data_IF_288628797349
#
_entry.id   IF_288628797349
#
_cell.length_a   1.000
_cell.length_b   1.000
_cell.length_c   1.000
_cell.angle_alpha   90.00
_cell.angle_beta   90.00
_cell.angle_gamma   90.00
#
_symmetry.space_group_name_H-M   'P 1'
#
loop_
_entity.id
_entity.type
_entity.pdbx_description
1 polymer ?
#
# COMPACT_ATOMS: atom_id res chain seq x y z
N UNK A 1 7.38 -40.40 -7.51
CA UNK A 1 8.21 -39.81 -6.07
C UNK A 1 9.46 -39.33 -7.07
N UNK A 2 9.66 -38.24 -6.88
CA UNK A 2 9.12 -36.93 -5.91
C UNK A 2 9.07 -35.33 -6.59
N UNK A 3 8.16 -34.82 -6.46
CA UNK A 3 7.82 -33.54 -6.97
C UNK A 3 8.23 -32.14 -5.37
N UNK A 4 8.94 -31.49 -5.76
CA UNK A 4 8.88 -30.00 -5.04
C UNK A 4 10.26 -29.01 -5.47
N UNK A 5 9.69 -27.89 -6.44
CA UNK A 5 9.74 -26.53 -6.84
C UNK A 5 10.80 -26.14 -5.14
N UNK A 6 10.96 -24.70 -5.98
CA UNK A 6 10.91 -23.69 -6.67
C UNK A 6 11.16 -22.29 -5.65
N UNK A 7 11.65 -22.34 -4.98
CA UNK A 7 11.68 -21.18 -4.12
C UNK A 7 12.63 -20.18 -3.36
N UNK A 8 13.89 -19.72 -4.35
CA UNK A 8 14.60 -18.64 -4.53
C UNK A 8 14.53 -17.55 -5.28
N UNK A 9 13.67 -16.45 -4.98
CA UNK A 9 13.72 -15.17 -5.12
C UNK A 9 13.18 -14.32 -3.97
N UNK A 10 12.82 -14.91 -3.41
CA UNK A 10 12.19 -14.17 -1.88
C UNK A 10 13.18 -13.37 -0.60
N UNK A 11 14.16 -14.40 -0.95
CA UNK A 11 15.16 -14.56 0.12
C UNK A 11 16.33 -13.19 -0.14
N UNK A 12 16.65 -12.89 -1.20
CA UNK A 12 17.49 -11.89 -1.92
C UNK A 12 17.31 -10.50 -1.62
N UNK A 13 15.54 -10.48 -1.76
CA UNK A 13 14.85 -9.25 -1.56
C UNK A 13 14.96 -8.76 -0.36
N UNK A 14 14.76 -9.49 0.49
CA UNK A 14 14.59 -9.03 2.26
C UNK A 14 16.26 -8.89 2.53
N UNK A 15 16.75 -9.83 2.43
CA UNK A 15 18.45 -8.83 2.08
C UNK A 15 18.62 -7.81 2.05
N UNK A 16 18.02 -7.04 0.51
CA UNK A 16 18.39 -5.34 -0.09
C UNK A 16 17.64 -4.06 1.02
N UNK A 17 16.60 -4.70 1.12
CA UNK A 17 15.64 -4.08 2.07
C UNK A 17 15.98 -3.41 3.23
N UNK A 18 17.05 -3.82 4.05
CA UNK A 18 18.14 -3.93 5.48
C UNK A 18 18.42 -2.78 5.47
N UNK A 19 19.28 -2.14 3.97
CA UNK A 19 19.64 -1.22 3.42
C UNK A 19 19.08 0.44 2.82
N UNK A 20 17.98 0.18 2.78
CA UNK A 20 17.25 1.08 2.50
C UNK A 20 17.12 2.39 3.57
N UNK A 21 17.76 1.83 5.15
CA UNK A 21 17.41 2.86 5.97
C UNK A 21 18.74 3.89 6.08
N UNK A 22 19.01 4.49 4.92
CA UNK A 22 20.05 5.36 4.84
C UNK A 22 20.17 6.03 4.09
N UNK A 23 19.89 7.66 3.81
CA UNK A 23 20.31 8.85 2.52
C UNK A 23 18.62 9.30 1.99
N UNK A 24 18.41 10.02 2.26
CA UNK A 24 17.24 10.73 1.83
C UNK A 24 16.89 10.82 0.89
N UNK A 25 17.95 10.51 -0.28
CA UNK A 25 18.19 10.69 -1.80
C UNK A 25 17.94 9.96 -2.57
N UNK A 26 17.93 8.77 -2.21
CA UNK A 26 17.99 7.44 -2.94
C UNK A 26 16.72 6.73 -2.91
N UNK A 27 15.31 7.09 -1.98
CA UNK A 27 14.02 6.60 -1.72
C UNK A 27 13.73 6.05 -3.22
N UNK A 28 13.01 4.82 -3.57
CA UNK A 28 12.18 4.50 -4.52
C UNK A 28 11.15 5.32 -5.06
N UNK A 29 10.33 5.74 -5.88
CA UNK A 29 9.42 6.46 -6.60
C UNK A 29 7.85 5.86 -5.43
N UNK A 30 7.98 4.50 -4.99
CA UNK A 30 6.74 3.79 -4.84
C UNK A 30 6.75 4.12 -3.24
N UNK A 31 7.66 4.89 -2.30
CA UNK A 31 8.10 5.00 -1.34
C UNK A 31 7.48 6.47 -0.99
N UNK A 32 8.32 7.29 -2.02
CA UNK A 32 7.58 8.72 -2.07
C UNK A 32 5.63 9.07 -2.04
N UNK A 33 5.28 8.38 -3.23
CA UNK A 33 4.07 8.06 -3.59
C UNK A 33 3.16 7.26 -2.41
N UNK A 34 3.96 6.57 -1.84
CA UNK A 34 3.32 6.35 -0.48
C UNK A 34 3.02 6.60 1.15
N UNK A 35 4.52 7.78 1.05
CA UNK A 35 4.45 8.56 2.04
C UNK A 35 3.56 9.33 1.98
N UNK A 36 3.44 9.71 0.89
CA UNK A 36 3.06 11.32 0.59
C UNK A 36 1.61 10.70 0.47
N UNK A 37 0.98 9.72 -0.02
CA UNK A 37 -0.68 9.19 0.54
C UNK A 37 -0.75 8.88 2.18
N UNK A 38 -0.29 8.42 2.66
CA UNK A 38 -0.78 7.69 4.21
C UNK A 38 -0.19 9.54 4.76
N UNK A 39 0.10 10.17 4.96
CA UNK A 39 0.52 11.61 4.99
C UNK A 39 -1.24 12.27 4.84
N UNK A 40 -1.61 12.27 3.27
CA UNK A 40 -3.26 12.22 2.98
C UNK A 40 -3.81 11.78 3.63
N UNK A 41 -3.64 10.26 4.13
CA UNK A 41 -5.22 9.56 5.26
C UNK A 41 -4.77 9.99 6.25
N UNK A 42 -3.90 10.56 7.19
CA UNK A 42 -3.56 11.11 8.38
C UNK A 42 -4.80 12.23 8.85
N UNK A 43 -3.78 13.28 7.58
CA UNK A 43 -4.47 14.49 7.57
C UNK A 43 -6.15 14.88 7.00
N UNK A 44 -6.88 13.51 6.81
CA UNK A 44 -8.38 13.09 6.32
C UNK A 44 -8.19 13.93 4.99
N UNK A 45 -7.60 14.44 4.27
CA UNK A 45 -7.19 14.91 2.52
C UNK A 45 -7.59 13.56 1.27
N UNK A 46 -7.36 12.82 2.04
CA UNK A 46 -7.41 11.50 0.86
C UNK A 46 -9.21 11.32 0.92
N UNK A 47 -10.06 11.18 0.02
CA UNK A 47 -11.23 11.15 -0.23
C UNK A 47 -11.05 9.83 -0.75
N UNK A 48 -10.76 9.22 -1.57
CA UNK A 48 -10.37 8.14 -2.22
C UNK A 48 -11.32 7.18 -1.55
N UNK A 49 -11.96 5.93 -1.19
CA UNK A 49 -12.02 4.37 -0.70
C UNK A 49 -10.95 4.24 -0.17
N UNK A 50 -10.71 3.91 0.99
CA UNK A 50 -9.48 3.13 1.29
C UNK A 50 -10.13 2.47 2.61
N UNK A 51 -9.87 1.65 3.68
CA UNK A 51 -9.99 0.43 4.66
C UNK A 51 -9.19 -0.01 5.21
N UNK A 52 -8.85 -0.50 6.51
CA UNK A 52 -7.89 -1.55 7.19
C UNK A 52 -8.61 -2.91 7.31
N UNK A 53 -8.02 -4.03 6.88
CA UNK A 53 -8.62 -5.47 7.20
C UNK A 53 -7.18 -5.85 7.33
N UNK A 54 -7.44 -7.64 7.50
CA UNK A 54 -6.79 -8.71 7.42
C UNK A 54 -6.74 -9.11 6.22
N UNK A 55 -5.67 -9.34 5.60
CA UNK A 55 -5.61 -9.93 4.19
C UNK A 55 -4.93 -11.30 4.67
N UNK A 56 -4.64 -12.83 4.27
CA UNK A 56 -4.07 -13.68 4.52
C UNK A 56 -3.12 -13.72 5.32
N UNK A 57 -3.75 -13.41 7.11
CA UNK A 57 -2.98 -13.50 8.00
C UNK A 57 -2.12 -11.64 7.89
N UNK A 58 -2.22 -10.78 7.37
CA UNK A 58 -1.42 -9.79 7.83
C UNK A 58 -2.95 -8.21 8.10
N UNK A 59 -2.59 -7.82 8.65
CA UNK A 59 -2.98 -6.20 8.82
C UNK A 59 -2.92 -5.30 7.43
N UNK A 60 -3.42 -4.81 6.62
CA UNK A 60 -3.40 -4.45 5.38
C UNK A 60 -4.51 -3.11 5.40
N UNK A 61 -3.78 -2.15 4.85
CA UNK A 61 -3.97 -0.74 4.13
C UNK A 61 -4.85 -1.06 2.39
N UNK A 62 -5.76 -1.00 2.53
CA UNK A 62 -6.72 -1.47 1.25
C UNK A 62 -7.26 -0.43 0.10
N UNK A 63 -6.22 -0.14 -0.49
CA UNK A 63 -6.89 0.71 -1.24
C UNK A 63 -6.85 0.58 -2.69
N UNK A 64 -6.93 1.34 -3.85
CA UNK A 64 -6.48 1.49 -5.44
C UNK A 64 -5.55 1.82 -5.81
N UNK A 65 -4.58 1.74 -6.23
CA UNK A 65 -3.03 2.41 -6.27
C UNK A 65 -3.69 3.33 -7.69
N UNK A 66 -4.47 2.85 -8.54
CA UNK A 66 -4.97 4.28 -9.75
C UNK A 66 -5.80 5.22 -9.23
N UNK A 67 -6.21 5.40 -7.57
CA UNK A 67 -6.86 6.35 -7.02
C UNK A 67 -6.06 6.90 -6.35
N UNK A 68 -4.93 6.42 -5.99
CA UNK A 68 -3.49 6.57 -5.37
C UNK A 68 -3.20 8.18 -6.42
N UNK A 69 -2.84 7.17 -7.65
CA UNK A 69 -2.43 8.28 -8.52
C UNK A 69 -3.20 9.48 -8.96
N UNK A 70 -4.70 8.95 -9.32
CA UNK A 70 -5.38 9.82 -9.68
C UNK A 70 -5.73 11.41 -8.46
N UNK A 71 -4.92 10.91 -6.87
CA UNK A 71 -5.39 12.05 -6.40
C UNK A 71 -4.13 12.74 -6.10
N UNK A 72 -3.24 12.26 -6.48
CA UNK A 72 -1.85 13.05 -6.59
C UNK A 72 -1.85 14.26 -7.64
N UNK A 73 -2.30 13.56 -8.55
CA UNK A 73 -2.66 14.76 -10.19
C UNK A 73 -3.24 15.35 -9.75
N UNK A 74 -4.30 15.60 -8.97
CA UNK A 74 -5.86 16.60 -9.14
C UNK A 74 -5.70 17.09 -7.62
N UNK A 75 -4.79 16.95 -6.73
CA UNK A 75 -4.77 17.50 -5.38
C UNK A 75 -3.94 18.97 -5.97
N UNK A 76 -4.33 19.90 -5.50
CA UNK A 76 -3.59 21.37 -5.86
C UNK A 76 -2.28 20.94 -5.00
N UNK A 77 -2.51 21.23 -3.83
CA UNK A 77 -1.22 21.48 -2.89
C UNK A 77 -0.07 20.35 -3.02
N UNK A 78 -0.70 19.46 -3.81
CA UNK A 78 0.25 18.21 -3.94
C UNK A 78 0.95 18.33 -5.11
N UNK A 79 0.98 19.46 -6.27
CA UNK A 79 1.40 19.86 -7.69
C UNK A 79 2.47 19.16 -7.66
N UNK A 80 3.43 20.32 -6.80
CA UNK A 80 5.25 19.86 -7.05
C UNK A 80 6.05 18.63 -6.73
N UNK A 81 4.40 17.99 -5.85
CA UNK A 81 5.03 16.78 -5.59
C UNK A 81 5.05 15.48 -6.69
N UNK A 82 3.87 15.70 -7.43
CA UNK A 82 3.16 15.13 -8.50
C UNK A 82 4.59 15.42 -9.76
N UNK A 83 4.75 17.27 -10.26
CA UNK A 83 5.65 17.47 -10.85
C UNK A 83 6.92 16.40 -11.19
N UNK A 84 7.34 16.78 -9.93
CA UNK A 84 8.97 15.98 -9.35
C UNK A 84 8.74 14.27 -9.42
N UNK A 85 7.57 13.79 -9.35
CA UNK A 85 7.83 12.70 -9.22
C UNK A 85 8.12 11.58 -10.95
N UNK A 86 8.83 10.88 -10.97
CA UNK A 86 9.64 9.84 -11.68
C UNK A 86 8.10 8.88 -12.70
N UNK A 87 7.18 8.43 -11.61
CA UNK A 87 6.64 8.10 -11.61
C UNK A 87 5.32 8.39 -12.00
N UNK A 88 4.30 8.33 -13.20
CA UNK A 88 3.11 9.13 -12.83
C UNK A 88 2.20 8.13 -13.37
N UNK A 89 2.25 6.73 -13.79
CA UNK A 89 1.59 5.69 -14.64
C UNK A 89 0.98 4.84 -13.14
N UNK A 90 -0.07 4.56 -12.91
CA UNK A 90 -0.73 3.73 -11.76
C UNK A 90 -0.38 1.87 -12.27
N UNK A 91 -0.15 1.29 -13.21
CA UNK A 91 0.60 0.03 -13.20
C UNK A 91 2.24 0.21 -13.31
N UNK A 92 2.90 1.08 -13.42
CA UNK A 92 4.05 1.21 -12.65
C UNK A 92 3.91 1.23 -11.25
N UNK A 93 3.76 2.03 -10.57
CA UNK A 93 3.88 2.48 -9.06
C UNK A 93 2.86 0.77 -8.13
N UNK A 94 2.06 0.12 -9.12
CA UNK A 94 1.65 -0.80 -8.63
C UNK A 94 2.43 -2.05 -8.86
N UNK A 95 3.30 -2.35 -10.02
CA UNK A 95 4.19 -3.22 -10.01
C UNK A 95 5.10 -2.78 -9.22
N UNK A 96 6.13 -1.39 -8.70
CA UNK A 96 7.22 -1.07 -7.90
C UNK A 96 6.02 -1.69 -6.23
N UNK A 97 5.05 -2.14 -5.99
CA UNK A 97 4.83 -1.74 -4.95
C UNK A 97 4.68 -3.71 -4.47
N UNK A 98 4.39 -3.94 -5.43
CA UNK A 98 4.74 -5.80 -6.03
C UNK A 98 5.76 -6.28 -5.56
N UNK A 99 7.05 -5.31 -6.18
CA UNK A 99 8.34 -5.77 -6.38
C UNK A 99 8.85 -5.34 -4.86
N UNK A 100 8.56 -4.30 -4.70
CA UNK A 100 8.74 -4.49 -2.97
C UNK A 100 8.52 -5.21 -1.56
N UNK A 101 7.72 -5.94 -2.35
CA UNK A 101 7.17 -6.96 -1.40
C UNK A 101 6.27 -6.64 -0.11
N UNK A 102 5.43 -5.21 -0.44
CA UNK A 102 4.30 -4.96 0.40
C UNK A 102 3.40 -4.89 0.11
N UNK A 103 3.06 -5.71 -0.99
CA UNK A 103 1.78 -6.11 -1.24
C UNK A 103 1.00 -7.84 -1.25
N UNK A 104 0.08 -7.93 -0.32
CA UNK A 104 -0.39 -8.65 0.19
C UNK A 104 -1.01 -10.29 -0.61
N UNK A 105 -1.11 -11.16 -1.18
CA UNK A 105 -1.49 -12.02 -2.03
C UNK A 105 -1.01 -11.67 -3.80
N UNK A 106 -1.45 -12.37 -4.44
CA UNK A 106 -1.27 -12.16 -5.18
C UNK A 106 -2.59 -11.10 -6.70
N UNK A 107 -3.85 -11.08 -5.81
CA UNK A 107 -4.87 -10.99 -6.17
C UNK A 107 -5.53 -9.19 -5.16
N UNK A 108 -5.85 -8.47 -6.72
CA UNK A 108 -6.97 -8.04 -5.90
C UNK A 108 -7.63 -8.14 -5.12
N UNK A 109 -8.16 -7.75 -3.83
CA UNK A 109 -9.39 -7.75 -3.23
C UNK A 109 -10.42 -6.86 -3.39
N UNK A 110 -11.39 -7.51 -3.03
CA UNK A 110 -13.07 -6.93 -3.27
C UNK A 110 -13.34 -6.28 -1.65
N UNK A 111 -13.65 -5.29 -1.20
CA UNK A 111 -14.21 -5.03 0.35
C UNK A 111 -15.71 -4.05 0.25
N UNK A 112 -16.47 -4.30 1.11
CA UNK A 112 -17.74 -3.19 1.32
C UNK A 112 -16.80 -2.19 2.16
N UNK A 113 -17.05 -1.30 1.59
CA UNK A 113 -16.58 0.14 1.98
C UNK A 113 -17.52 1.25 2.13
N UNK A 114 -18.09 2.06 3.62
CA UNK A 114 -19.41 2.68 3.51
C UNK A 114 -20.32 1.26 3.13
N UNK A 115 -21.59 2.32 2.20
CA UNK A 115 -22.71 1.72 1.44
C UNK A 115 -22.21 0.87 0.08
N UNK A 116 -21.24 0.77 -0.16
CA UNK A 116 -20.51 0.47 -1.58
C UNK A 116 -19.59 -0.92 -1.67
N UNK A 117 -19.71 -1.68 -2.51
CA UNK A 117 -18.74 -2.63 -2.92
C UNK A 117 -17.60 -1.77 -3.35
N UNK A 118 -16.38 -2.03 -3.68
CA UNK A 118 -15.16 -1.55 -3.75
C UNK A 118 -14.28 -2.73 -4.46
N UNK A 119 -14.38 -2.85 -5.50
CA UNK A 119 -13.40 -4.45 -5.63
C UNK A 119 -12.22 -3.82 -6.33
N UNK A 120 -11.32 -4.53 -6.64
CA UNK A 120 -10.04 -4.42 -6.91
C UNK A 120 -8.71 -3.38 -5.75
N UNK A 121 -9.33 -3.90 -4.68
CA UNK A 121 -8.32 -2.92 -3.66
C UNK A 121 -7.15 -4.38 -3.26
N UNK A 122 -5.55 -3.21 -3.57
CA UNK A 122 -4.56 -3.86 -3.76
C UNK A 122 -4.02 -3.73 -2.05
N UNK A 123 -4.44 -4.91 -1.35
CA UNK A 123 -3.80 -5.01 -0.17
C UNK A 123 -2.11 -5.12 0.20
N UNK A 124 -1.84 -3.74 0.70
CA UNK A 124 -0.69 -3.11 1.55
C UNK A 124 -0.20 -3.64 2.69
N UNK A 125 0.37 -4.48 3.32
CA UNK A 125 0.66 -4.82 4.47
C UNK A 125 1.40 -3.47 5.38
N UNK A 126 0.88 -2.99 6.47
CA UNK A 126 1.24 -1.80 7.33
C UNK A 126 2.47 -2.83 7.80
N UNK A 127 3.07 -4.03 8.03
CA UNK A 127 4.00 -4.13 8.94
C UNK A 127 5.26 -4.59 8.23
N UNK A 128 4.93 -4.67 6.52
CA UNK A 128 6.12 -4.71 5.75
C UNK A 128 6.50 -3.13 5.19
N UNK A 129 5.13 -2.37 5.30
CA UNK A 129 5.65 -0.84 5.07
C UNK A 129 6.53 0.17 6.37
N UNK A 130 6.07 -0.51 7.36
CA UNK A 130 6.79 -0.28 8.21
C UNK A 130 8.39 -0.34 8.52
N UNK A 131 9.13 -1.81 7.68
CA UNK A 131 10.38 -1.76 7.19
C UNK A 131 11.02 -0.67 6.53
N UNK A 132 10.10 0.29 5.90
CA UNK A 132 10.36 1.65 4.97
C UNK A 132 10.44 2.72 5.69
N UNK A 133 10.31 3.01 7.05
CA UNK A 133 9.56 3.68 7.88
C UNK A 133 8.20 4.41 7.48
N UNK A 134 7.40 4.17 6.66
CA UNK A 134 6.39 4.15 6.33
C UNK A 134 4.96 3.80 7.17
N UNK A 135 4.30 4.90 8.15
CA UNK A 135 3.57 4.55 9.07
C UNK A 135 1.90 5.22 8.17
N UNK A 136 0.56 4.76 9.24
CA UNK A 136 -0.18 5.76 9.02
C UNK A 136 -0.95 5.67 10.02
N UNK A 137 -1.52 6.53 10.54
CA UNK A 137 -2.62 6.35 11.70
C UNK A 137 -3.94 5.71 11.16
N UNK A 138 -4.14 4.68 11.98
CA UNK A 138 -5.35 4.27 12.13
C UNK A 138 -6.71 4.99 12.70
N UNK A 139 -7.41 5.32 12.23
CA UNK A 139 -8.64 5.67 12.92
C UNK A 139 -9.81 4.36 13.25
N UNK A 140 -10.19 4.70 14.95
CA UNK A 140 -10.60 3.58 15.25
C UNK A 140 -12.64 2.81 14.66
N UNK A 141 -12.86 3.96 14.26
CA UNK A 141 -14.25 3.74 12.90
C UNK A 141 -13.72 2.72 11.76
N UNK A 142 -12.52 2.88 11.32
CA UNK A 142 -12.30 2.31 10.19
C UNK A 142 -11.82 0.96 10.24
N UNK A 143 -11.03 0.82 11.33
CA UNK A 143 -10.53 -0.73 11.75
C UNK A 143 -11.73 -1.31 12.01
N UNK A 144 -12.93 -0.93 12.38
CA UNK A 144 -13.89 -1.79 13.19
C UNK A 144 -14.44 -3.07 12.35
N UNK A 145 -14.61 -2.57 11.03
CA UNK A 145 -15.49 -3.76 9.95
C UNK A 145 -14.08 -5.35 9.86
N UNK A 146 -12.99 -4.98 10.34
CA UNK A 146 -12.17 -6.00 10.81
C UNK A 146 -12.13 -6.94 12.27
N UNK A 147 -12.41 -6.04 13.20
CA UNK A 147 -13.14 -6.44 14.99
C UNK A 147 -14.78 -6.73 14.56
N UNK A 148 -15.51 -6.80 14.07
CA UNK A 148 -17.04 -7.27 14.06
C UNK A 148 -16.83 -8.47 13.52
N UNK A 149 -15.66 -9.02 12.60
CA UNK A 149 -15.48 -10.66 12.01
C UNK A 149 -15.23 -11.37 12.87
N UNK A 150 -14.91 -11.29 14.32
CA UNK A 150 -13.99 -12.67 15.31
C UNK A 150 -15.32 -12.85 15.57
N UNK A 151 -16.54 -12.29 15.43
CA UNK A 151 -17.61 -12.59 16.57
C UNK A 151 -18.99 -13.43 15.55
N UNK A 152 -18.44 -14.16 14.85
CA UNK A 152 -19.99 -14.74 14.27
C UNK A 152 -19.40 -16.30 13.99
#
# INVERSE_FOLDING_TARGET
MDPSEGGFPHDLIAEMNGHVAETSADREPWVWIMETVLSEIDGGNYKHPYTFDTVDGEFCLLLRTGHVMDHLAHTSALRDKWNGLPVKSDRVFKAQLKHAGVVVGEKEVERRIYTRRVPYLTPVSLERLAVFGLHVSIRDDLATDALERGHA
#
